data_IF_300890288181
#
_entry.id   IF_300890288181
#
_cell.length_a   1.000
_cell.length_b   1.000
_cell.length_c   1.000
_cell.angle_alpha   90.00
_cell.angle_beta   90.00
_cell.angle_gamma   90.00
#
_symmetry.space_group_name_H-M   'P 1'
#
loop_
_entity.id
_entity.type
_entity.pdbx_description
1 polymer ?
#
# COMPACT_ATOMS: atom_id res chain seq x y z
N UNK A 1 18.74 -6.51 -7.65
CA UNK A 1 18.87 -5.11 -8.20
C UNK A 1 17.45 -4.63 -9.32
N UNK A 2 16.91 -3.68 -8.63
CA UNK A 2 15.80 -2.97 -9.14
C UNK A 2 15.77 -2.60 -10.48
N UNK A 3 14.85 -2.58 -11.15
CA UNK A 3 14.33 -1.31 -12.38
C UNK A 3 13.88 -0.50 -12.23
N UNK A 4 13.84 0.87 -11.88
CA UNK A 4 13.26 1.88 -11.63
C UNK A 4 12.05 2.53 -12.76
N UNK A 5 11.13 2.69 -12.36
CA UNK A 5 10.29 3.49 -13.19
C UNK A 5 10.71 4.85 -13.07
N UNK A 6 10.67 5.64 -14.04
CA UNK A 6 11.30 7.24 -13.99
C UNK A 6 10.53 7.77 -14.63
N UNK A 7 9.34 7.29 -15.05
CA UNK A 7 8.19 8.59 -16.03
C UNK A 7 8.39 7.86 -17.49
N UNK A 8 9.08 6.93 -17.78
CA UNK A 8 9.45 6.58 -19.58
C UNK A 8 8.19 5.73 -19.23
N UNK A 9 7.30 4.99 -18.56
CA UNK A 9 6.39 3.91 -18.66
C UNK A 9 7.24 2.78 -19.71
N UNK A 10 8.43 2.60 -18.54
CA UNK A 10 8.74 1.37 -19.09
C UNK A 10 8.66 -0.32 -18.85
N UNK A 11 8.57 -0.87 -19.81
CA UNK A 11 8.18 -2.29 -19.38
C UNK A 11 8.73 -3.45 -18.73
N UNK A 12 9.97 -3.41 -18.18
CA UNK A 12 10.66 -4.00 -17.06
C UNK A 12 10.99 -3.26 -15.51
N UNK A 13 10.25 -2.71 -15.71
CA UNK A 13 10.37 -1.46 -14.40
C UNK A 13 9.66 -2.87 -13.22
N UNK A 14 10.02 -2.41 -12.18
CA UNK A 14 9.44 -2.86 -10.92
C UNK A 14 9.43 -2.69 -9.78
N UNK A 15 9.94 -1.49 -9.41
CA UNK A 15 9.91 -0.74 -8.31
C UNK A 15 9.60 0.36 -8.86
N UNK A 16 9.27 1.64 -7.96
CA UNK A 16 8.95 2.81 -8.21
C UNK A 16 10.27 3.76 -7.07
N UNK A 17 10.44 3.46 -6.28
CA UNK A 17 11.28 3.71 -5.14
C UNK A 17 12.68 2.78 -4.85
N UNK A 18 14.01 3.68 -4.56
CA UNK A 18 15.06 2.67 -4.32
C UNK A 18 15.31 2.29 -2.80
N UNK A 19 16.42 1.01 -2.77
CA UNK A 19 16.31 0.54 -1.64
C UNK A 19 17.11 1.80 -0.45
N UNK A 20 17.70 2.98 -0.95
CA UNK A 20 17.62 4.16 0.14
C UNK A 20 16.80 5.30 0.28
N UNK A 21 15.67 4.98 -0.66
CA UNK A 21 14.70 5.87 -0.11
C UNK A 21 13.68 5.06 1.19
N UNK A 22 13.55 3.54 0.79
CA UNK A 22 13.06 2.89 1.69
C UNK A 22 13.37 2.75 3.05
N UNK A 23 14.65 2.85 3.45
CA UNK A 23 15.50 2.70 4.45
C UNK A 23 15.31 4.23 5.21
N UNK A 24 15.57 5.27 4.20
CA UNK A 24 15.21 6.55 5.16
C UNK A 24 14.25 6.88 5.17
N UNK A 25 13.01 6.26 4.57
CA UNK A 25 12.04 6.06 5.04
C UNK A 25 11.44 5.40 6.61
N UNK A 26 12.08 4.19 6.64
CA UNK A 26 11.42 3.37 7.64
C UNK A 26 12.58 4.02 9.30
N UNK A 27 13.67 4.59 8.48
CA UNK A 27 14.95 5.39 10.21
C UNK A 27 13.76 6.73 10.69
N UNK A 28 12.80 7.43 9.69
CA UNK A 28 12.81 8.41 9.63
C UNK A 28 11.33 8.52 10.22
N UNK A 29 10.35 6.84 10.42
CA UNK A 29 8.73 6.71 10.97
C UNK A 29 9.09 5.73 11.48
N UNK A 30 10.21 5.51 12.07
CA UNK A 30 10.69 4.22 13.25
C UNK A 30 9.74 2.50 12.75
N UNK A 31 10.20 2.73 11.32
CA UNK A 31 9.72 0.92 10.92
C UNK A 31 10.96 0.46 10.57
N UNK A 32 10.86 -1.16 11.06
CA UNK A 32 11.89 -2.32 11.42
C UNK A 32 11.85 -2.54 9.30
N UNK A 33 13.47 -2.97 9.09
CA UNK A 33 13.42 -3.69 8.10
C UNK A 33 14.27 -4.48 8.09
N UNK A 34 14.44 -5.70 7.06
CA UNK A 34 15.56 -6.60 7.24
C UNK A 34 17.06 -5.78 6.72
N UNK A 35 17.80 -6.24 7.22
CA UNK A 35 19.04 -5.95 6.70
C UNK A 35 19.73 -5.92 5.29
N UNK A 36 19.25 -7.53 5.03
CA UNK A 36 19.32 -8.15 3.41
C UNK A 36 19.29 -6.90 2.35
N UNK A 37 19.49 -6.71 1.52
CA UNK A 37 19.40 -5.53 0.14
C UNK A 37 18.14 -6.42 -0.58
N UNK A 38 18.31 -7.88 -0.84
CA UNK A 38 17.38 -8.49 -1.59
C UNK A 38 16.19 -8.42 -0.96
N UNK A 39 16.37 -8.50 0.18
CA UNK A 39 14.88 -8.77 0.87
C UNK A 39 14.36 -7.48 0.66
N UNK A 40 14.94 -6.26 0.95
CA UNK A 40 14.31 -4.88 0.20
C UNK A 40 13.75 -5.16 -0.63
N UNK A 41 14.53 -5.41 -1.71
CA UNK A 41 14.19 -5.35 -3.61
C UNK A 41 13.03 -6.24 -3.32
N UNK A 42 12.72 -7.65 -3.05
CA UNK A 42 11.29 -8.28 -2.14
C UNK A 42 10.39 -7.43 -1.76
N UNK A 43 9.93 -6.70 -0.83
CA UNK A 43 9.37 -5.53 -0.16
C UNK A 43 8.97 -5.25 -1.13
N UNK A 44 9.65 -4.21 -1.79
CA UNK A 44 9.54 -2.98 -2.59
C UNK A 44 8.44 -3.63 -3.88
N UNK A 45 8.94 -4.81 -4.59
CA UNK A 45 8.22 -5.48 -5.63
C UNK A 45 6.73 -5.70 -4.86
N UNK A 46 6.71 -6.47 -4.31
CA UNK A 46 5.58 -7.25 -3.27
C UNK A 46 4.59 -5.49 -3.29
N UNK A 47 5.16 -4.40 -2.52
CA UNK A 47 4.56 -3.34 -2.52
C UNK A 47 3.81 -3.00 -3.60
N UNK A 48 5.08 -2.77 -5.34
CA UNK A 48 4.80 -2.19 -6.31
C UNK A 48 3.45 -2.88 -7.02
N UNK A 49 3.41 -4.63 -6.76
CA UNK A 49 2.48 -4.93 -7.32
C UNK A 49 1.25 -5.15 -6.32
N UNK A 50 1.16 -4.99 -4.98
CA UNK A 50 -0.12 -4.55 -4.39
C UNK A 50 -0.87 -3.27 -4.97
N UNK A 51 0.11 -2.29 -5.10
CA UNK A 51 -0.04 -0.90 -5.59
C UNK A 51 -0.85 -1.01 -6.91
N UNK A 52 -0.23 -1.87 -8.00
CA UNK A 52 -1.10 -1.55 -9.42
C UNK A 52 -2.10 -2.45 -9.31
N UNK A 53 -2.87 -2.67 -8.20
CA UNK A 53 -4.21 -3.46 -8.36
C UNK A 53 -4.99 -2.62 -7.63
N UNK A 54 -4.59 -0.83 -7.28
CA UNK A 54 -5.75 0.02 -7.17
C UNK A 54 -6.51 0.96 -8.22
N UNK A 55 -7.47 1.74 -7.61
CA UNK A 55 -8.72 1.75 -8.38
C UNK A 55 -7.72 3.78 -8.74
N UNK A 56 -6.23 3.66 -9.31
CA UNK A 56 -5.92 4.68 -9.72
C UNK A 56 -6.89 5.83 -10.80
N UNK A 57 -6.82 6.95 -10.72
CA UNK A 57 -7.42 8.34 -11.47
C UNK A 57 -6.52 8.05 -12.74
N UNK A 58 -7.47 8.54 -13.77
CA UNK A 58 -6.62 8.88 -15.59
C UNK A 58 -6.30 7.43 -16.17
N UNK A 59 -5.50 7.54 -16.95
CA UNK A 59 -5.05 6.33 -18.00
C UNK A 59 -3.61 6.06 -18.02
N UNK A 60 -2.95 4.76 -17.75
CA UNK A 60 -1.63 4.75 -18.19
C UNK A 60 -1.13 5.05 -19.22
N UNK A 61 -0.01 6.03 -19.03
CA UNK A 61 0.27 6.63 -20.01
C UNK A 61 0.73 5.57 -21.41
N UNK A 62 1.39 4.62 -20.93
CA UNK A 62 1.81 3.56 -22.03
C UNK A 62 1.14 2.50 -21.92
N UNK A 63 0.68 1.72 -23.30
CA UNK A 63 0.13 0.51 -22.66
C UNK A 63 1.33 -0.67 -22.37
N UNK A 64 2.81 -0.53 -22.62
CA UNK A 64 3.59 -1.32 -22.84
C UNK A 64 4.17 -0.91 -21.34
N UNK A 65 3.78 -0.15 -20.49
CA UNK A 65 4.63 0.13 -19.07
C UNK A 65 4.37 -1.08 -18.45
N UNK A 66 5.36 -1.74 -17.29
CA UNK A 66 4.70 -2.69 -16.49
C UNK A 66 3.98 -2.66 -15.18
N UNK A 67 4.53 -0.93 -14.34
CA UNK A 67 3.76 -0.71 -13.43
C UNK A 67 2.61 -0.01 -13.77
N UNK A 68 1.66 0.50 -13.14
CA UNK A 68 0.55 1.18 -12.82
C UNK A 68 0.50 2.98 -12.98
N UNK A 69 1.79 3.26 -12.50
CA UNK A 69 2.24 4.67 -12.97
C UNK A 69 3.26 4.57 -13.86
N UNK A 70 3.67 5.78 -14.90
CA UNK A 70 3.00 6.85 -15.02
C UNK A 70 1.38 7.29 -15.75
N UNK A 71 0.72 7.67 -15.61
CA UNK A 71 -0.40 8.35 -15.91
C UNK A 71 -1.06 9.51 -16.39
N UNK A 72 -1.78 8.83 -17.51
CA UNK A 72 -2.63 10.53 -18.14
C UNK A 72 -3.80 10.73 -17.73
N UNK A 73 -4.11 12.05 -17.70
CA UNK A 73 -5.35 12.96 -17.27
C UNK A 73 -5.63 12.65 -15.64
N UNK A 74 -4.66 12.28 -14.86
CA UNK A 74 -4.14 13.41 -13.35
C UNK A 74 -4.19 14.47 -13.25
N UNK A 75 -5.18 15.35 -12.63
CA UNK A 75 -4.81 16.72 -12.41
C UNK A 75 -3.77 16.77 -11.44
N UNK A 76 -3.11 17.83 -12.27
CA UNK A 76 -1.92 18.53 -11.05
C UNK A 76 -0.58 17.12 -11.18
N UNK A 77 -0.80 16.43 -12.51
CA UNK A 77 0.42 15.38 -12.54
C UNK A 77 0.80 15.08 -13.90
N UNK A 78 1.91 15.17 -14.31
CA UNK A 78 3.00 15.30 -15.77
C UNK A 78 2.45 14.05 -16.29
N UNK A 79 1.69 13.89 -17.81
CA UNK A 79 1.76 12.20 -18.26
C UNK A 79 3.14 11.39 -17.92
N UNK A 80 4.50 12.22 -17.73
CA UNK A 80 5.98 11.27 -17.42
C UNK A 80 6.30 11.33 -16.25
N UNK A 81 5.16 11.72 -15.12
CA UNK A 81 5.74 12.21 -13.75
C UNK A 81 5.84 10.78 -13.00
N UNK A 82 6.31 10.27 -11.83
CA UNK A 82 5.75 9.77 -10.57
C UNK A 82 6.05 10.66 -10.18
N UNK A 83 4.46 10.85 -9.31
CA UNK A 83 4.22 11.78 -7.76
C UNK A 83 5.35 11.08 -6.87
N UNK A 84 5.95 12.17 -5.99
CA UNK A 84 7.11 11.51 -5.00
C UNK A 84 6.00 10.71 -4.11
N UNK A 85 4.53 11.24 -4.00
CA UNK A 85 3.30 10.32 -2.67
C UNK A 85 3.22 9.23 -3.44
N UNK A 86 4.03 8.59 -4.40
CA UNK A 86 3.77 7.20 -4.92
C UNK A 86 4.77 6.30 -4.84
N UNK A 87 5.83 7.01 -5.00
CA UNK A 87 7.21 6.54 -4.14
C UNK A 87 6.87 6.40 -2.66
N UNK A 88 6.76 7.19 -2.26
CA UNK A 88 6.65 7.31 -0.23
C UNK A 88 5.40 6.31 0.28
N UNK A 89 4.56 6.04 -1.04
CA UNK A 89 3.13 5.10 -0.95
C UNK A 89 3.88 3.51 -0.97
N UNK A 90 4.81 3.33 -1.88
CA UNK A 90 5.30 2.03 -2.15
C UNK A 90 6.15 1.85 -1.16
N UNK A 91 6.80 2.57 -0.15
CA UNK A 91 7.87 2.43 0.90
C UNK A 91 7.21 2.47 1.84
N UNK A 92 6.17 2.93 2.26
CA UNK A 92 5.11 2.82 3.51
C UNK A 92 4.44 1.56 3.63
N UNK A 93 4.27 0.83 1.96
CA UNK A 93 3.33 -0.28 1.71
C UNK A 93 4.79 -1.50 2.21
N UNK A 94 5.91 -1.13 1.38
CA UNK A 94 6.84 -2.32 2.00
C UNK A 94 7.40 -2.55 3.67
N UNK A 95 7.01 -1.26 4.18
CA UNK A 95 7.36 -1.33 5.56
C UNK A 95 6.08 -2.03 6.28
N UNK A 96 4.61 -1.90 6.08
CA UNK A 96 3.63 -2.35 5.94
C UNK A 96 3.32 -3.95 6.48
N UNK A 97 3.69 -4.29 4.93
CA UNK A 97 4.39 -5.66 4.81
C UNK A 97 5.13 -6.49 5.66
N UNK A 98 6.74 -5.60 5.81
CA UNK A 98 7.22 -6.25 6.47
C UNK A 98 7.01 -6.28 8.43
N UNK A 99 6.27 -5.51 8.36
CA UNK A 99 5.48 -5.19 10.26
C UNK A 99 4.64 -6.48 10.15
N UNK A 100 3.76 -6.74 9.19
CA UNK A 100 2.63 -7.75 9.08
C UNK A 100 2.92 -9.21 8.92
N UNK A 101 3.89 -9.50 8.09
CA UNK A 101 4.88 -10.67 8.14
C UNK A 101 5.94 -10.94 9.04
N UNK A 102 6.38 -9.86 10.22
CA UNK A 102 7.20 -10.33 11.44
C UNK A 102 5.53 -10.37 12.29
N UNK A 103 4.80 -9.98 12.40
CA UNK A 103 3.91 -10.14 13.47
C UNK A 103 3.58 -11.26 14.25
N UNK A 104 3.61 -11.22 15.08
CA UNK A 104 3.29 -12.67 16.30
C UNK A 104 1.80 -12.83 15.45
N UNK A 105 1.81 -14.26 14.52
CA UNK A 105 0.30 -14.81 14.31
C UNK A 105 -0.80 -14.62 15.18
N UNK A 106 -1.44 -13.91 14.70
CA UNK A 106 -2.98 -13.48 15.87
C UNK A 106 -2.97 -14.74 16.88
N UNK A 107 -3.18 -14.53 18.16
CA UNK A 107 -3.28 -15.46 18.83
C UNK A 107 -5.19 -15.30 18.55
N UNK A 108 -5.53 -16.09 17.47
CA UNK A 108 -7.35 -16.44 17.43
C UNK A 108 -7.71 -16.86 18.95
N UNK A 109 -9.01 -16.50 19.22
CA UNK A 109 -9.64 -16.09 20.13
C UNK A 109 -9.31 -17.44 21.05
N UNK A 110 -8.71 -17.68 22.22
CA UNK A 110 -8.58 -18.75 22.86
C UNK A 110 -9.82 -19.87 23.35
N UNK A 111 -10.11 -20.75 22.56
CA UNK A 111 -11.30 -21.10 22.67
C UNK A 111 -11.37 -22.00 23.46
N UNK A 112 -10.55 -22.64 24.45
CA UNK A 112 -10.06 -23.57 25.33
C UNK A 112 -9.21 -23.75 26.28
N UNK A 113 -9.12 -23.17 27.50
CA UNK A 113 -8.42 -23.72 28.31
C UNK A 113 -9.44 -24.13 29.78
N UNK A 114 -9.57 -25.85 30.36
CA UNK A 114 -10.52 -26.02 31.66
C UNK A 114 -9.46 -25.84 32.29
N UNK A 115 -9.83 -24.42 33.39
CA UNK A 115 -9.10 -24.63 35.01
C UNK A 115 -10.95 -24.67 35.35
N UNK A 116 -11.08 -25.58 36.10
CA UNK A 116 -12.49 -25.91 36.47
C UNK A 116 -13.00 -24.85 37.40
N UNK A 117 -14.41 -24.23 37.17
CA UNK A 117 -14.97 -23.69 38.38
C UNK A 117 -15.34 -21.82 38.06
N UNK A 118 -15.93 -21.25 36.53
CA UNK A 118 -16.29 -20.36 36.82
C UNK A 118 -17.18 -20.05 35.54
N UNK A 119 -18.37 -19.35 35.77
CA UNK A 119 -19.47 -18.94 34.76
C UNK A 119 -18.82 -17.85 33.75
N UNK A 120 -19.19 -17.93 32.86
CA UNK A 120 -19.23 -17.13 31.71
C UNK A 120 -20.26 -16.16 31.20
N UNK A 121 -20.00 -15.20 31.43
CA UNK A 121 -20.55 -13.44 30.65
C UNK A 121 -19.81 -13.27 29.50
N UNK A 122 -20.72 -12.92 28.14
CA UNK A 122 -20.55 -12.85 26.79
C UNK A 122 -20.11 -11.24 26.80
N UNK A 123 -18.76 -10.73 26.68
CA UNK A 123 -18.69 -9.28 26.00
C UNK A 123 -19.27 -8.86 24.52
N UNK A 124 -20.08 -7.66 24.46
CA UNK A 124 -20.26 -7.36 23.27
C UNK A 124 -19.49 -7.06 22.52
N UNK A 125 -19.00 -6.98 20.60
CA UNK A 125 -18.03 -7.02 19.64
C UNK A 125 -17.88 -6.01 20.06
N UNK A 126 -16.54 -4.86 20.18
CA UNK A 126 -16.42 -3.75 20.02
C UNK A 126 -15.71 -3.36 18.82
N UNK A 127 -16.66 -2.44 17.83
CA UNK A 127 -15.88 -1.73 16.66
C UNK A 127 -14.56 -1.06 16.82
N UNK A 128 -13.52 -1.99 16.50
CA UNK A 128 -12.05 -1.53 16.41
C UNK A 128 -11.85 -0.68 15.15
N UNK A 129 -11.99 1.11 15.32
CA UNK A 129 -11.31 1.60 14.59
C UNK A 129 -9.77 1.89 14.28
N UNK A 130 -9.98 1.09 13.03
CA UNK A 130 -8.41 0.74 12.86
C UNK A 130 -8.11 1.91 12.10
N UNK A 131 -6.70 2.50 12.71
CA UNK A 131 -6.22 3.68 11.43
C UNK A 131 -6.16 3.34 10.35
N UNK A 132 -6.38 4.36 9.10
CA UNK A 132 -5.78 4.27 7.74
C UNK A 132 -4.37 3.59 7.67
N UNK A 133 -3.72 2.72 7.35
CA UNK A 133 -2.34 3.12 7.27
C UNK A 133 -1.58 4.32 5.93
N UNK A 134 -0.54 3.79 6.64
CA UNK A 134 0.15 4.82 6.06
C UNK A 134 0.38 5.05 4.09
N UNK A 135 0.02 4.11 4.02
CA UNK A 135 0.51 3.67 2.25
C UNK A 135 -0.93 4.27 1.69
N UNK A 136 -1.84 4.00 2.22
CA UNK A 136 -3.21 4.26 1.69
C UNK A 136 -3.41 5.86 1.78
N UNK A 137 -3.37 6.03 2.54
CA UNK A 137 -3.36 7.62 3.04
C UNK A 137 -2.60 8.38 1.75
N UNK A 138 -1.23 8.23 1.71
CA UNK A 138 -0.46 8.80 0.87
C UNK A 138 -1.09 8.84 -1.23
N UNK A 139 -2.17 7.72 -1.34
CA UNK A 139 -2.06 7.30 -2.55
C UNK A 139 -3.95 8.06 -2.72
N UNK A 140 -4.48 8.10 -1.51
CA UNK A 140 -5.82 8.76 -1.88
C UNK A 140 -5.98 9.47 -2.75
N UNK A 141 -5.05 10.93 -2.93
CA UNK A 141 -5.23 11.53 -3.90
C UNK A 141 -5.30 11.14 -5.17
N UNK A 142 -4.92 10.11 -5.72
CA UNK A 142 -4.66 9.55 -6.90
C UNK A 142 -5.65 8.22 -7.09
N UNK A 143 -6.30 7.91 -6.26
CA UNK A 143 -7.53 7.25 -6.77
C UNK A 143 -9.05 7.58 -7.42
N UNK A 144 -9.49 6.77 -8.10
CA UNK A 144 -10.59 7.10 -8.91
C UNK A 144 -11.52 7.81 -7.85
N UNK A 145 -12.37 8.93 -7.91
CA UNK A 145 -13.12 9.13 -6.79
C UNK A 145 -14.41 8.66 -7.18
N UNK A 146 -14.90 7.77 -6.55
CA UNK A 146 -16.11 6.92 -6.76
C UNK A 146 -17.76 8.29 -6.31
N UNK A 147 -17.96 8.77 -7.65
CA UNK A 147 -19.16 9.73 -8.04
C UNK A 147 -20.11 8.83 -7.57
N UNK A 148 -20.56 8.88 -6.67
CA UNK A 148 -22.60 8.02 -6.42
C UNK A 148 -23.39 8.81 -7.31
N UNK A 149 -23.62 8.61 -8.36
CA UNK A 149 -24.27 9.64 -9.51
C UNK A 149 -25.65 9.44 -9.11
N UNK A 150 -26.14 10.88 -8.44
CA UNK A 150 -27.26 11.09 -7.66
C UNK A 150 -28.81 10.92 -9.29
N UNK A 151 -29.05 9.81 -8.52
CA UNK A 151 -30.22 9.09 -8.99
C UNK A 151 -31.41 10.42 -9.56
N UNK A 152 -31.67 11.36 -10.01
CA UNK A 152 -32.10 12.55 -9.97
C UNK A 152 -33.70 11.38 -10.29
N UNK A 153 -34.59 11.45 -9.40
CA UNK A 153 -36.51 10.85 -9.86
C UNK A 153 -37.00 12.21 -10.41
N UNK A 154 -37.66 12.13 -11.74
CA UNK A 154 -38.08 12.88 -12.26
C UNK A 154 -39.50 12.35 -11.73
N UNK A 155 -39.89 13.93 -11.05
CA UNK A 155 -41.13 14.01 -10.28
C UNK A 155 -42.70 14.10 -11.71
#
# INVERSE_FOLDING_TARGET
MLTLETGAGAGNADSYATRAELQARASGYGGALPADGDALDVLLRRAAAQMDGLPWAGLRASPWQALAWPREGVPGVAPDAIPHAIKAAQCALAIELHASDTAPAPRGPVIRERVDVLEVEYAEPVPSQRALPASAILVAPYLTRRTFGAVAVRA
#
